data_IF_320457176377
#
_entry.id   IF_320457176377
#
_cell.length_a   1.000
_cell.length_b   1.000
_cell.length_c   1.000
_cell.angle_alpha   90.00
_cell.angle_beta   90.00
_cell.angle_gamma   90.00
#
_symmetry.space_group_name_H-M   'P 1'
#
loop_
_entity.id
_entity.type
_entity.pdbx_description
1 polymer ?
#
# COMPACT_ATOMS: atom_id res chain seq x y z
N UNK A 1 -12.25 18.68 60.71
CA UNK A 1 -10.52 17.62 60.20
C UNK A 1 -11.52 17.45 59.01
N UNK A 2 -11.87 17.64 58.12
CA UNK A 2 -12.10 17.08 56.62
C UNK A 2 -11.16 17.22 55.32
N UNK A 3 -10.33 17.99 56.16
CA UNK A 3 -9.04 18.52 54.69
C UNK A 3 -8.62 17.29 54.32
N UNK A 4 -7.95 16.28 54.83
CA UNK A 4 -7.50 15.56 54.57
C UNK A 4 -8.34 14.31 52.93
N UNK A 5 -9.74 14.23 53.16
CA UNK A 5 -10.62 13.73 52.18
C UNK A 5 -10.83 14.66 51.25
N UNK A 6 -10.48 15.74 51.18
CA UNK A 6 -10.99 17.17 50.01
C UNK A 6 -9.64 16.53 49.28
N UNK A 7 -8.53 16.77 49.36
CA UNK A 7 -6.93 16.89 49.09
C UNK A 7 -6.83 15.47 48.32
N UNK A 8 -7.52 13.87 48.76
CA UNK A 8 -7.60 12.37 48.32
C UNK A 8 -8.35 12.34 47.00
N UNK A 9 -9.59 13.26 47.51
CA UNK A 9 -10.50 12.71 46.15
C UNK A 9 -9.85 14.13 45.02
N UNK A 10 -9.28 15.04 45.22
CA UNK A 10 -9.00 16.30 43.82
C UNK A 10 -7.76 15.20 43.41
N UNK A 11 -7.16 14.65 44.01
CA UNK A 11 -6.21 13.62 43.51
C UNK A 11 -6.70 12.64 42.79
N UNK A 12 -7.40 11.52 43.24
CA UNK A 12 -8.62 10.97 42.66
C UNK A 12 -8.96 11.12 41.10
N UNK A 13 -9.30 12.39 41.12
CA UNK A 13 -10.22 12.73 40.31
C UNK A 13 -9.13 13.53 38.67
N UNK A 14 -7.99 14.30 39.20
CA UNK A 14 -6.64 14.31 38.35
C UNK A 14 -5.70 13.18 37.73
N UNK A 15 -5.72 11.79 38.41
CA UNK A 15 -5.36 10.54 38.10
C UNK A 15 -6.04 10.12 37.47
N UNK A 16 -7.75 10.26 37.25
CA UNK A 16 -8.58 9.70 36.40
C UNK A 16 -8.36 10.27 34.52
N UNK A 17 -8.03 11.74 34.95
CA UNK A 17 -7.76 12.58 33.35
C UNK A 17 -6.46 12.12 32.82
N UNK A 18 -5.43 12.01 33.80
CA UNK A 18 -4.26 11.35 33.16
C UNK A 18 -4.58 9.88 32.14
N UNK A 19 -5.54 9.12 32.84
CA UNK A 19 -5.82 7.53 32.02
C UNK A 19 -6.18 8.26 30.83
N UNK A 20 -7.03 9.28 30.37
CA UNK A 20 -7.69 9.68 29.14
C UNK A 20 -6.65 10.22 28.15
N UNK A 21 -5.73 10.34 28.82
CA UNK A 21 -4.62 10.83 27.87
C UNK A 21 -3.73 9.69 27.15
N UNK A 22 -3.64 8.61 27.54
CA UNK A 22 -2.94 7.10 27.71
C UNK A 22 -3.51 6.66 26.49
N UNK A 23 -4.61 7.09 25.73
CA UNK A 23 -5.57 6.93 24.74
C UNK A 23 -4.96 7.94 23.08
N UNK A 24 -4.28 9.00 23.60
CA UNK A 24 -3.63 9.54 22.88
C UNK A 24 -2.85 8.91 22.37
N UNK A 25 -2.88 8.75 21.19
CA UNK A 25 -1.92 7.45 20.00
C UNK A 25 -0.66 8.87 19.79
N UNK A 26 0.71 8.45 20.10
CA UNK A 26 1.66 9.63 19.95
C UNK A 26 2.05 9.51 18.60
N UNK A 27 1.57 10.31 17.82
CA UNK A 27 2.22 10.12 16.34
C UNK A 27 3.60 9.97 16.52
N UNK A 28 3.67 8.84 15.82
CA UNK A 28 5.04 8.31 15.68
C UNK A 28 5.93 10.03 15.30
N UNK A 29 7.06 10.10 15.86
CA UNK A 29 8.06 11.17 16.02
C UNK A 29 8.18 11.41 14.17
N UNK A 30 7.95 12.64 13.94
CA UNK A 30 7.99 12.95 12.61
C UNK A 30 9.91 12.36 12.21
N UNK A 31 10.12 11.28 10.99
CA UNK A 31 11.50 11.10 10.80
C UNK A 31 12.33 11.73 10.67
N UNK A 32 13.58 11.72 11.51
CA UNK A 32 14.31 12.48 11.72
C UNK A 32 14.94 12.97 10.01
N UNK A 33 15.39 14.03 10.32
CA UNK A 33 15.60 14.89 8.78
C UNK A 33 16.99 14.73 8.66
N UNK A 34 17.40 13.22 9.40
CA UNK A 34 19.20 12.95 9.12
C UNK A 34 18.88 11.53 8.47
N UNK A 35 18.02 10.78 8.67
CA UNK A 35 17.93 9.94 7.44
C UNK A 35 18.06 10.38 5.88
N UNK A 36 19.29 10.26 6.01
CA UNK A 36 20.19 10.50 4.26
C UNK A 36 18.67 10.42 3.77
N UNK A 37 18.99 11.18 2.56
CA UNK A 37 17.85 11.11 1.21
C UNK A 37 18.31 10.56 0.21
N UNK A 38 18.83 9.04 0.74
CA UNK A 38 18.67 8.23 -0.44
C UNK A 38 17.74 8.16 -1.18
N UNK A 39 17.22 9.24 -1.76
CA UNK A 39 16.22 9.60 -2.77
C UNK A 39 16.92 8.65 -3.90
N UNK A 40 16.20 6.96 -2.97
CA UNK A 40 15.37 6.30 -4.59
C UNK A 40 14.15 6.98 -5.29
N UNK A 41 15.09 7.66 -5.58
CA UNK A 41 14.67 8.19 -6.96
C UNK A 41 13.70 7.07 -7.65
N UNK A 42 12.35 6.50 -7.41
CA UNK A 42 11.51 6.05 -7.60
C UNK A 42 11.63 5.89 -9.13
N UNK A 43 12.64 5.48 -10.17
CA UNK A 43 12.55 4.99 -11.51
C UNK A 43 11.23 5.23 -12.11
N UNK A 44 10.73 6.79 -12.90
CA UNK A 44 9.34 6.41 -12.98
C UNK A 44 8.88 5.28 -13.46
N UNK A 45 9.36 4.18 -14.53
CA UNK A 45 9.64 2.83 -15.18
C UNK A 45 8.51 2.02 -13.81
N UNK A 46 8.96 2.36 -12.42
CA UNK A 46 8.60 1.38 -11.37
C UNK A 46 7.06 1.41 -10.67
N UNK A 47 6.85 2.82 -11.38
CA UNK A 47 6.06 3.82 -10.67
C UNK A 47 4.77 3.31 -11.68
N UNK A 48 3.07 2.46 -11.30
CA UNK A 48 2.21 2.92 -11.88
C UNK A 48 1.56 4.07 -11.25
N UNK A 49 0.96 4.75 -12.32
CA UNK A 49 -0.25 6.05 -11.60
C UNK A 49 -1.64 5.89 -12.04
N UNK A 50 -2.22 5.48 -11.13
CA UNK A 50 -3.57 5.38 -11.36
C UNK A 50 -4.17 6.27 -10.46
N UNK A 51 -4.69 7.25 -11.36
CA UNK A 51 -5.86 8.14 -10.98
C UNK A 51 -7.59 8.36 -11.21
N UNK A 52 -8.02 8.42 -10.17
CA UNK A 52 -9.85 8.90 -10.50
C UNK A 52 -9.96 10.12 -10.14
N UNK A 53 -10.24 10.57 -11.13
CA UNK A 53 -11.31 11.92 -11.81
C UNK A 53 -12.68 12.23 -10.85
N UNK A 54 -13.24 13.54 -10.60
CA UNK A 54 -14.20 13.69 -9.87
C UNK A 54 -15.31 13.27 -10.84
N UNK A 55 -15.31 12.81 -12.13
CA UNK A 55 -16.32 11.98 -12.55
C UNK A 55 -16.43 10.66 -12.63
N UNK A 56 -15.65 9.94 -11.88
CA UNK A 56 -15.56 8.72 -11.56
C UNK A 56 -14.87 7.82 -12.82
N UNK A 57 -14.15 8.26 -12.99
CA UNK A 57 -13.25 8.45 -14.22
C UNK A 57 -11.86 7.59 -14.23
N UNK A 58 -11.34 6.43 -14.06
CA UNK A 58 -10.22 5.95 -14.32
C UNK A 58 -9.24 6.36 -15.04
N UNK A 59 -8.03 6.82 -15.11
CA UNK A 59 -7.00 6.79 -15.76
C UNK A 59 -5.69 5.66 -15.34
N UNK A 60 -4.88 5.44 -16.22
CA UNK A 60 -3.89 4.52 -15.42
C UNK A 60 -2.37 5.20 -16.61
N UNK A 61 -1.59 5.91 -16.07
CA UNK A 61 -0.72 6.23 -16.96
C UNK A 61 -1.44 7.76 -17.41
N UNK A 62 -1.31 7.96 -19.02
CA UNK A 62 -2.45 8.58 -20.02
C UNK A 62 -3.51 8.40 -20.29
N UNK A 63 -3.89 7.03 -20.13
CA UNK A 63 -4.82 6.26 -20.79
C UNK A 63 -6.04 6.39 -19.86
N UNK A 64 -7.56 6.66 -20.38
CA UNK A 64 -8.30 6.25 -19.93
C UNK A 64 -8.84 4.35 -20.24
N UNK A 65 -9.24 4.12 -18.50
CA UNK A 65 -9.19 2.48 -18.67
C UNK A 65 -10.53 2.56 -17.91
N UNK A 66 -11.35 1.43 -17.92
CA UNK A 66 -12.52 0.65 -17.07
C UNK A 66 -11.81 0.00 -16.02
N UNK A 67 -12.11 -0.33 -14.88
CA UNK A 67 -11.64 -0.93 -13.67
C UNK A 67 -11.19 -2.51 -13.99
N UNK A 68 -12.25 -3.02 -14.91
CA UNK A 68 -11.64 -4.37 -15.50
C UNK A 68 -10.51 -4.24 -16.10
N UNK A 69 -10.35 -3.31 -16.52
CA UNK A 69 -8.38 -3.14 -17.83
C UNK A 69 -7.72 -3.01 -16.08
N UNK A 70 -7.88 -2.29 -15.44
CA UNK A 70 -7.10 -2.30 -14.64
C UNK A 70 -6.10 -2.99 -14.08
N UNK A 71 -6.89 -4.73 -13.74
CA UNK A 71 -6.71 -5.57 -12.61
C UNK A 71 -5.90 -6.29 -14.18
N UNK A 72 -5.65 -6.34 -15.18
CA UNK A 72 -5.27 -6.65 -16.30
C UNK A 72 -3.87 -5.97 -16.33
N UNK A 73 -3.98 -4.50 -16.48
CA UNK A 73 -2.78 -3.92 -16.69
C UNK A 73 -1.92 -3.96 -15.24
N UNK A 74 -2.71 -3.80 -14.15
CA UNK A 74 -1.56 -4.02 -12.88
C UNK A 74 -1.04 -5.16 -12.93
N UNK A 75 -1.79 -6.32 -13.07
CA UNK A 75 -1.09 -7.48 -13.09
C UNK A 75 0.46 -7.81 -14.30
N UNK A 76 0.02 -7.08 -15.05
CA UNK A 76 1.39 -7.13 -16.10
C UNK A 76 2.56 -6.15 -15.57
N UNK A 77 2.02 -5.21 -14.69
CA UNK A 77 3.19 -4.07 -14.57
C UNK A 77 3.94 -4.74 -13.17
N UNK A 78 3.34 -5.46 -12.53
CA UNK A 78 3.82 -6.14 -11.32
C UNK A 78 4.36 -7.71 -11.59
N UNK A 79 3.94 -8.19 -12.51
CA UNK A 79 5.18 -9.76 -12.95
C UNK A 79 6.06 -9.20 -14.07
N UNK A 80 5.57 -8.03 -14.90
CA UNK A 80 6.43 -7.82 -16.14
C UNK A 80 6.98 -8.92 -16.76
N UNK A 81 5.78 -9.99 -16.95
CA UNK A 81 6.53 -11.11 -17.71
C UNK A 81 7.58 -10.82 -18.71
N UNK A 82 7.51 -10.00 -19.81
CA UNK A 82 8.13 -9.89 -20.68
C UNK A 82 9.92 -9.10 -20.15
N UNK A 83 9.95 -8.77 -18.83
CA UNK A 83 11.46 -8.09 -18.78
C UNK A 83 11.11 -6.46 -19.36
N UNK A 84 9.90 -5.76 -19.59
CA UNK A 84 9.86 -4.40 -20.77
C UNK A 84 10.12 -3.67 -19.87
N UNK A 85 11.40 -2.90 -20.70
CA UNK A 85 12.07 -1.23 -20.28
C UNK A 85 11.12 -0.78 -19.77
N UNK A 86 9.71 -0.42 -20.06
CA UNK A 86 8.82 0.47 -19.81
C UNK A 86 8.29 0.37 -17.89
N UNK A 87 8.79 -0.66 -17.76
CA UNK A 87 7.98 -2.13 -16.48
C UNK A 87 8.72 -2.11 -15.49
N UNK A 88 8.92 -2.32 -14.30
CA UNK A 88 9.28 -2.29 -13.07
C UNK A 88 10.51 -3.28 -13.36
N UNK A 89 11.53 -2.98 -12.66
CA UNK A 89 13.09 -3.58 -12.72
C UNK A 89 13.27 -5.05 -12.27
N UNK A 90 13.86 -6.06 -12.71
CA UNK A 90 13.49 -7.43 -11.87
C UNK A 90 14.76 -7.66 -11.51
N UNK A 91 14.77 -7.74 -10.39
CA UNK A 91 16.47 -8.02 -9.73
C UNK A 91 16.49 -9.71 -8.98
N UNK A 92 17.12 -10.28 -8.97
CA UNK A 92 17.56 -11.69 -8.67
C UNK A 92 17.36 -11.76 -7.16
N UNK A 93 16.37 -12.72 -6.41
CA UNK A 93 15.93 -12.51 -4.69
C UNK A 93 16.13 -13.88 -4.48
N UNK A 94 16.62 -14.77 -3.66
CA UNK A 94 16.48 -15.79 -3.35
C UNK A 94 15.44 -16.19 -2.32
N UNK A 95 14.54 -17.23 -2.80
CA UNK A 95 12.93 -16.93 -1.89
C UNK A 95 12.84 -18.12 -1.82
N UNK A 96 12.86 -18.58 -0.66
CA UNK A 96 12.05 -19.76 0.14
C UNK A 96 11.47 -20.42 -0.75
N UNK A 97 11.68 -22.21 -0.76
CA UNK A 97 11.06 -23.12 -1.95
C UNK A 97 11.46 -22.56 -3.38
N UNK A 98 11.23 -21.34 -3.65
CA UNK A 98 11.77 -20.98 -5.32
C UNK A 98 12.84 -20.70 -5.91
N UNK A 99 13.86 -20.55 -4.78
CA UNK A 99 15.75 -20.41 -5.27
C UNK A 99 15.73 -19.29 -5.64
N UNK A 100 16.47 -19.08 -6.87
CA UNK A 100 16.94 -17.98 -7.14
C UNK A 100 15.98 -17.07 -8.11
N UNK A 101 15.52 -16.27 -7.76
CA UNK A 101 13.99 -15.45 -8.79
C UNK A 101 14.25 -14.30 -8.70
N UNK A 102 13.55 -13.70 -10.57
CA UNK A 102 13.63 -12.52 -11.43
C UNK A 102 12.42 -11.85 -10.65
N UNK A 103 12.58 -11.15 -9.26
CA UNK A 103 11.16 -10.00 -9.20
C UNK A 103 11.49 -8.87 -8.92
N UNK A 104 9.93 -8.09 -9.34
CA UNK A 104 9.75 -6.77 -9.30
C UNK A 104 9.53 -6.54 -8.00
N UNK A 105 10.58 -6.03 -7.06
CA UNK A 105 10.63 -5.79 -5.67
C UNK A 105 10.66 -3.98 -5.18
N UNK A 106 10.71 -3.26 -6.39
CA UNK A 106 10.87 -2.19 -6.28
C UNK A 106 9.41 -1.59 -7.06
N UNK A 107 8.49 -2.12 -7.35
CA UNK A 107 7.41 -1.60 -8.04
C UNK A 107 6.70 -1.00 -6.87
N UNK A 108 6.37 0.02 -7.17
CA UNK A 108 4.84 0.71 -6.51
C UNK A 108 3.35 1.17 -7.76
N UNK A 109 2.53 1.20 -7.02
CA UNK A 109 1.00 1.35 -7.33
C UNK A 109 0.82 2.82 -7.01
N UNK A 110 0.64 4.10 -7.18
CA UNK A 110 0.36 5.18 -6.75
C UNK A 110 -0.77 5.38 -7.48
N UNK A 111 -2.39 5.13 -5.86
CA UNK A 111 -3.46 5.57 -6.29
C UNK A 111 -3.46 7.15 -6.08
N UNK A 112 -5.00 8.26 -6.59
CA UNK A 112 -4.31 9.11 -6.62
C UNK A 112 -6.62 9.40 -7.20
N UNK A 113 -6.74 10.18 -6.15
CA UNK A 113 -8.49 10.15 -6.22
C UNK A 113 -8.36 11.86 -6.01
N UNK A 114 -9.35 12.18 -6.94
CA UNK A 114 -9.95 13.62 -6.65
C UNK A 114 -11.18 13.71 -5.82
N UNK A 115 -10.85 14.93 -5.32
CA UNK A 115 -12.07 15.17 -4.11
C UNK A 115 -13.07 15.21 -4.53
N UNK A 116 -13.91 14.78 -5.68
CA UNK A 116 -15.39 14.91 -5.78
C UNK A 116 -15.55 13.36 -6.52
N UNK A 117 -14.41 12.76 -6.26
CA UNK A 117 -14.43 11.53 -6.63
C UNK A 117 -15.08 10.44 -5.87
N UNK A 118 -16.61 10.04 -6.08
CA UNK A 118 -16.90 8.96 -4.98
C UNK A 118 -16.97 8.02 -4.07
N UNK A 119 -16.98 7.67 -3.50
CA UNK A 119 -16.16 6.55 -2.13
C UNK A 119 -16.14 5.50 -2.90
N UNK A 120 -17.29 5.14 -3.54
CA UNK A 120 -17.74 3.65 -4.38
C UNK A 120 -16.73 3.67 -4.90
N UNK A 121 -16.36 4.27 -6.39
CA UNK A 121 -15.36 4.37 -7.50
C UNK A 121 -14.19 3.77 -6.90
N UNK A 122 -13.42 4.83 -5.67
CA UNK A 122 -12.19 4.31 -5.04
C UNK A 122 -12.19 3.24 -4.40
N UNK A 123 -13.32 2.40 -3.95
CA UNK A 123 -13.04 0.58 -3.28
C UNK A 123 -13.21 -0.09 -4.93
N UNK A 124 -13.67 0.23 -5.14
CA UNK A 124 -13.72 -0.57 -6.81
C UNK A 124 -12.68 -0.09 -7.39
N UNK A 125 -11.85 0.23 -7.25
CA UNK A 125 -10.41 0.95 -7.93
C UNK A 125 -9.33 0.30 -7.11
N UNK A 126 -9.60 -0.02 -5.86
CA UNK A 126 -9.02 -0.68 -4.76
C UNK A 126 -8.86 -1.82 -4.48
N UNK A 127 -10.41 -2.80 -4.56
CA UNK A 127 -10.80 -3.83 -4.73
C UNK A 127 -9.90 -4.96 -6.45
N UNK A 128 -9.93 -4.11 -7.20
CA UNK A 128 -9.52 -4.70 -8.54
C UNK A 128 -7.42 -4.48 -8.50
N UNK A 129 -7.40 -3.68 -7.30
CA UNK A 129 -5.81 -3.11 -7.28
C UNK A 129 -5.22 -4.30 -6.19
N UNK A 130 -5.98 -5.18 -5.44
CA UNK A 130 -5.64 -5.72 -4.11
C UNK A 130 -6.08 -7.55 -5.02
N UNK A 131 -7.16 -7.13 -6.14
CA UNK A 131 -7.44 -8.86 -6.87
C UNK A 131 -6.35 -9.32 -7.50
N UNK A 132 -5.81 -8.12 -8.09
CA UNK A 132 -4.36 -8.43 -9.28
C UNK A 132 -3.50 -8.92 -8.41
N UNK A 133 -2.94 -8.64 -7.18
CA UNK A 133 -2.00 -8.89 -6.73
C UNK A 133 -2.63 -10.77 -6.00
N UNK A 134 -3.52 -10.71 -5.85
CA UNK A 134 -3.93 -12.44 -5.04
C UNK A 134 -4.24 -12.93 -6.17
N UNK A 135 -4.62 -12.79 -7.50
CA UNK A 135 -4.55 -13.46 -8.59
C UNK A 135 -3.18 -14.30 -8.95
N UNK A 136 -1.95 -12.63 -8.79
CA UNK A 136 -0.81 -13.22 -9.01
C UNK A 136 0.10 -14.56 -8.18
N UNK A 137 -0.45 -13.96 -6.90
CA UNK A 137 -0.68 -14.84 -5.75
C UNK A 137 -0.53 -16.46 -5.94
N UNK A 138 -1.87 -16.62 -6.28
CA UNK A 138 -2.73 -17.72 -6.41
C UNK A 138 -2.17 -18.59 -7.70
N UNK A 139 -1.97 -17.77 -8.59
CA UNK A 139 -1.32 -18.28 -10.01
C UNK A 139 -0.05 -19.35 -9.65
N UNK A 140 0.87 -18.31 -8.75
CA UNK A 140 2.02 -19.13 -8.51
C UNK A 140 2.16 -20.38 -7.36
N UNK A 141 1.17 -20.06 -6.51
CA UNK A 141 0.88 -21.29 -5.75
C UNK A 141 0.13 -22.35 -6.59
N UNK A 142 -0.53 -22.00 -7.27
CA UNK A 142 -0.85 -23.36 -8.00
C UNK A 142 0.15 -24.09 -8.73
N UNK A 143 0.56 -22.65 -9.66
CA UNK A 143 1.82 -23.44 -10.39
C UNK A 143 3.29 -24.44 -9.39
N UNK A 144 3.46 -23.87 -8.07
CA UNK A 144 4.21 -24.57 -7.33
C UNK A 144 3.81 -25.24 -6.78
N UNK A 145 2.46 -25.47 -5.84
CA UNK A 145 2.03 -26.57 -4.70
C UNK A 145 0.49 -27.46 -5.61
N UNK A 146 0.20 -26.62 -6.70
CA UNK A 146 -1.45 -27.06 -6.86
C UNK A 146 -2.18 -26.71 -6.12
N UNK A 147 -2.12 -25.53 -5.20
CA UNK A 147 -3.22 -25.39 -4.11
C UNK A 147 -2.86 -23.75 -4.50
N UNK A 148 -4.69 -23.15 -3.76
CA UNK A 148 -4.64 -22.01 -3.68
C UNK A 148 -3.78 -21.58 -2.78
N UNK A 149 -3.57 -20.03 -2.68
CA UNK A 149 -2.41 -19.24 -1.72
C UNK A 149 -3.26 -19.31 -0.29
N UNK A 150 -4.33 -19.19 -0.44
CA UNK A 150 -4.89 -19.43 1.25
C UNK A 150 -4.95 -21.00 1.75
N UNK A 151 -4.80 -21.57 1.07
CA UNK A 151 -4.68 -22.98 1.66
C UNK A 151 -3.05 -23.33 1.77
N UNK A 152 -2.62 -22.33 1.54
CA UNK A 152 -0.89 -22.54 1.93
C UNK A 152 -0.34 -22.50 3.60
N UNK A 153 0.39 -23.28 4.15
CA UNK A 153 1.32 -23.21 5.25
C UNK A 153 1.96 -21.41 5.10
N UNK A 154 2.07 -20.48 6.55
CA UNK A 154 2.48 -19.63 6.37
C UNK A 154 3.67 -18.85 6.13
N UNK A 155 4.81 -20.33 5.95
CA UNK A 155 6.16 -19.75 5.34
C UNK A 155 6.00 -19.75 3.69
N UNK A 156 4.76 -20.81 3.08
CA UNK A 156 4.98 -20.85 1.44
C UNK A 156 3.93 -19.27 1.56
N UNK A 157 3.14 -19.07 2.11
CA UNK A 157 2.59 -17.72 1.89
C UNK A 157 3.62 -16.62 1.80
N UNK A 158 4.23 -16.95 2.92
CA UNK A 158 4.90 -15.87 3.28
C UNK A 158 6.13 -15.60 1.71
N UNK A 159 6.86 -16.24 1.60
CA UNK A 159 7.90 -16.56 0.23
C UNK A 159 6.51 -16.12 -1.00
N UNK A 160 5.57 -16.70 -1.59
CA UNK A 160 4.94 -15.84 -2.35
C UNK A 160 4.76 -14.28 -1.88
N UNK A 161 4.63 -13.68 -0.65
CA UNK A 161 4.55 -12.44 -0.88
C UNK A 161 5.58 -11.49 -0.56
N UNK A 162 6.77 -12.38 -0.42
CA UNK A 162 7.91 -11.67 -1.05
C UNK A 162 8.56 -11.65 -2.25
N UNK A 163 8.18 -12.65 -3.18
CA UNK A 163 7.56 -12.34 -4.54
C UNK A 163 7.13 -11.04 -5.31
N UNK A 164 5.99 -10.73 -4.57
CA UNK A 164 4.60 -10.08 -4.89
C UNK A 164 4.20 -9.29 -3.93
N UNK A 165 4.97 -8.60 -3.20
CA UNK A 165 4.54 -7.78 -1.86
C UNK A 165 3.88 -6.49 -2.18
N UNK A 166 2.93 -6.32 -1.92
CA UNK A 166 1.48 -5.41 -1.90
C UNK A 166 2.03 -4.15 -1.39
N UNK A 167 2.38 -3.31 -2.44
CA UNK A 167 2.99 -2.02 -2.51
C UNK A 167 2.00 -0.70 -3.01
N UNK A 168 1.05 -0.83 -3.00
CA UNK A 168 -0.02 0.43 -3.10
C UNK A 168 -0.21 2.13 -1.97
N UNK A 169 0.33 2.66 -3.05
CA UNK A 169 0.89 4.14 -1.89
C UNK A 169 -0.51 5.39 -2.22
N UNK A 170 -1.36 5.39 -1.46
CA UNK A 170 -2.23 6.60 -1.93
C UNK A 170 -1.75 7.91 -1.23
N UNK A 171 -1.20 8.94 -2.66
CA UNK A 171 -1.33 9.80 -2.40
C UNK A 171 -2.46 11.11 -2.28
N UNK A 172 -2.01 12.17 -0.99
CA UNK A 172 -3.63 12.78 -0.86
C UNK A 172 -3.84 13.96 -1.93
N UNK A 173 -4.84 14.26 -2.39
CA UNK A 173 -5.26 15.15 -3.19
C UNK A 173 -4.66 16.35 -3.03
N UNK A 174 -3.96 16.50 -3.58
CA UNK A 174 -3.40 18.09 -3.55
C UNK A 174 -4.43 18.85 -3.91
N UNK A 175 -4.40 19.95 -3.09
CA UNK A 175 -5.25 21.33 -2.77
C UNK A 175 -4.36 21.96 -3.90
N UNK A 176 -5.79 22.45 -5.52
CA UNK A 176 -5.43 22.72 -6.54
C UNK A 176 -5.70 24.52 -6.17
N UNK A 177 -5.06 25.33 -5.52
CA UNK A 177 -5.66 26.28 -4.99
C UNK A 177 -4.91 27.56 -4.13
N UNK A 178 -4.00 26.99 -3.72
CA UNK A 178 -2.94 27.85 -2.86
C UNK A 178 -1.63 28.76 -3.63
N UNK A 179 -2.04 29.58 -4.53
CA UNK A 179 -1.25 30.71 -5.45
C UNK A 179 -0.99 31.49 -4.11
N UNK A 180 -0.43 31.74 -3.54
CA UNK A 180 0.13 33.02 -2.78
C UNK A 180 1.58 33.74 -3.93
#
# INVERSE_FOLDING_TARGET
>A
RSRGLGDVYKRQITTSMDTDRGLARRLPPPPEQNQKNDDIKLKERNVLQVFLNMNDQLMCGNDYITTDQLRAKAKEFIANPYNDETKPEKHAKDIPFFGNMMITEKHVISLRCDRGSSYKAYLAVQNELVAAYNELRDELAQEKWQKNYVDLNDDQQKAIRDIYPQKISEAEPKKYGDKK
#
